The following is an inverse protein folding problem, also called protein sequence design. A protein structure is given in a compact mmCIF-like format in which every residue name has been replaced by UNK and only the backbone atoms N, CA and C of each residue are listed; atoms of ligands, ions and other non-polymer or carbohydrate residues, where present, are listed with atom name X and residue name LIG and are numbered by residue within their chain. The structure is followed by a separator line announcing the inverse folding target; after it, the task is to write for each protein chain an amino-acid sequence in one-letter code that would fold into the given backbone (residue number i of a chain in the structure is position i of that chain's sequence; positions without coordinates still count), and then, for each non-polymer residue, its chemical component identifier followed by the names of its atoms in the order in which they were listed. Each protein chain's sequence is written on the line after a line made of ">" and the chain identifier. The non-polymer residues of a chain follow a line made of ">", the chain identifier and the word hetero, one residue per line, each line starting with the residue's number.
data_IF_584411233333
#
_entry.id   IF_584411233333
#
_cell.length_a   1.000
_cell.length_b   1.000
_cell.length_c   1.000
_cell.angle_alpha   90.00
_cell.angle_beta   90.00
_cell.angle_gamma   90.00
#
_symmetry.space_group_name_H-M   'P 1'
#
loop_
_entity.id
_entity.type
_entity.pdbx_description
1 polymer ?
#
# COMPACT_ATOMS: atom_id res chain seq x y z
N UNK A 1 7.37 8.27 -28.39
CA UNK A 1 6.40 8.70 -27.30
C UNK A 1 6.68 7.32 -26.04
N UNK A 2 7.08 7.85 -24.51
CA UNK A 2 6.86 7.04 -23.56
C UNK A 2 5.65 6.37 -23.15
N UNK A 3 4.55 6.52 -24.07
CA UNK A 3 3.32 5.85 -23.60
C UNK A 3 3.37 4.77 -24.56
N UNK A 4 3.92 3.85 -25.45
CA UNK A 4 3.83 3.38 -26.78
C UNK A 4 4.00 1.84 -25.96
N UNK A 5 5.45 1.95 -25.02
CA UNK A 5 5.76 0.84 -24.57
C UNK A 5 4.77 -0.25 -23.62
N UNK A 6 3.46 0.70 -23.56
CA UNK A 6 2.51 0.08 -22.69
C UNK A 6 1.34 -0.82 -23.33
N UNK A 7 1.63 -0.66 -24.33
CA UNK A 7 0.04 -0.88 -25.29
C UNK A 7 -0.67 -2.00 -25.19
N UNK A 8 -0.36 -2.77 -24.42
CA UNK A 8 -1.04 -4.33 -23.99
C UNK A 8 -1.25 -4.28 -22.20
N UNK A 9 -1.10 -3.19 -21.50
CA UNK A 9 -1.46 -3.06 -20.31
C UNK A 9 -2.39 -2.37 -19.74
N UNK A 10 -3.85 -3.03 -19.57
CA UNK A 10 -4.88 -2.48 -19.08
C UNK A 10 -4.77 -1.15 -18.15
N UNK A 11 -5.74 -0.32 -18.25
CA UNK A 11 -5.56 1.13 -17.47
C UNK A 11 -5.86 0.40 -16.02
N UNK A 12 -6.23 -1.04 -15.66
CA UNK A 12 -6.81 -1.20 -14.45
C UNK A 12 -5.47 -1.79 -13.92
N UNK A 13 -4.39 -2.47 -14.71
CA UNK A 13 -2.72 -3.15 -14.62
C UNK A 13 -2.25 -2.16 -13.75
N UNK A 14 -1.66 -1.12 -14.70
CA UNK A 14 -1.28 0.23 -14.17
C UNK A 14 -1.48 0.86 -12.76
N UNK A 15 -3.27 1.07 -12.73
CA UNK A 15 -3.48 1.57 -11.27
C UNK A 15 -3.45 0.12 -10.41
N UNK A 16 -3.20 -0.98 -10.26
CA UNK A 16 -2.86 -2.27 -9.76
C UNK A 16 -1.64 -1.99 -9.39
N UNK A 17 -0.38 -1.62 -9.99
CA UNK A 17 1.27 -1.71 -10.01
C UNK A 17 1.09 -0.28 -9.24
N UNK A 18 0.39 0.60 -9.59
CA UNK A 18 0.85 2.15 -8.52
C UNK A 18 -0.06 1.61 -7.15
N UNK A 19 -0.78 1.21 -6.98
CA UNK A 19 -0.98 1.04 -5.48
C UNK A 19 -0.41 -0.06 -4.73
N UNK A 20 0.52 -1.14 -5.29
CA UNK A 20 1.30 -1.91 -4.37
C UNK A 20 2.69 -1.18 -4.49
N UNK A 21 2.88 -0.64 -5.48
CA UNK A 21 4.29 0.37 -5.12
C UNK A 21 4.28 1.04 -3.86
N UNK A 22 2.96 1.84 -3.71
CA UNK A 22 2.53 2.72 -2.45
C UNK A 22 2.05 2.07 -1.38
N UNK A 23 1.89 0.98 -1.68
CA UNK A 23 1.90 0.06 -0.23
C UNK A 23 3.02 -0.74 0.14
N UNK A 24 4.18 -0.78 -1.07
CA UNK A 24 5.71 -1.52 -0.16
C UNK A 24 6.61 0.02 0.07
N UNK A 25 5.58 1.00 -0.60
CA UNK A 25 6.21 2.23 0.07
C UNK A 25 6.03 3.21 1.61
N UNK A 26 5.13 2.04 1.95
CA UNK A 26 4.38 2.18 4.08
C UNK A 26 3.72 3.29 3.42
N UNK A 27 3.40 3.88 2.32
CA UNK A 27 2.33 5.19 2.22
C UNK A 27 0.90 4.83 2.90
N UNK A 28 0.24 5.71 3.81
CA UNK A 28 -1.09 5.57 4.13
C UNK A 28 -2.01 5.25 3.43
N UNK A 29 -3.12 4.21 3.94
CA UNK A 29 -4.05 3.75 2.77
C UNK A 29 -5.01 4.70 2.23
N UNK A 30 -5.35 5.77 3.25
CA UNK A 30 -6.18 6.71 2.93
C UNK A 30 -5.53 7.28 1.58
N UNK A 31 -4.42 7.74 1.58
CA UNK A 31 -3.52 8.50 0.21
C UNK A 31 -3.40 7.40 -0.63
N UNK A 32 -3.28 6.56 -0.61
CA UNK A 32 -3.11 5.56 -1.98
C UNK A 32 -5.01 5.33 -2.62
N UNK A 33 -5.62 5.17 -1.25
CA UNK A 33 -7.08 5.57 -2.03
C UNK A 33 -7.40 6.38 -2.71
N UNK A 34 -7.11 7.23 -2.45
CA UNK A 34 -6.85 8.99 -2.77
C UNK A 34 -6.30 9.46 -4.29
N UNK A 35 -4.85 8.25 -4.48
CA UNK A 35 -4.85 8.57 -5.91
C UNK A 35 -4.83 7.72 -6.26
N UNK A 36 -6.04 6.70 -5.95
CA UNK A 36 -6.21 5.54 -7.04
C UNK A 36 -7.42 5.28 -7.13
N UNK A 37 -7.71 6.47 -6.59
CA UNK A 37 -9.75 6.51 -6.52
C UNK A 37 -10.39 5.21 -5.95
N UNK A 38 -10.05 4.61 -4.92
CA UNK A 38 -10.69 3.89 -4.38
C UNK A 38 -11.46 4.10 -3.50
N UNK A 39 -12.91 3.89 -3.76
CA UNK A 39 -13.87 4.13 -2.65
C UNK A 39 -14.03 3.79 -1.83
N UNK A 40 -13.51 2.18 -1.79
CA UNK A 40 -13.67 1.09 -0.67
C UNK A 40 -12.46 0.84 -0.38
N UNK A 41 -12.18 0.53 1.19
CA UNK A 41 -11.15 0.31 1.70
C UNK A 41 -10.41 -1.31 1.21
N UNK A 42 -11.75 -2.09 1.57
CA UNK A 42 -11.38 -3.42 1.21
C UNK A 42 -10.94 -3.61 -0.56
N UNK A 43 -11.05 -2.61 -1.07
CA UNK A 43 -11.11 -3.47 -2.60
C UNK A 43 -9.57 -2.71 -2.74
N UNK A 44 -9.11 -1.68 -2.19
CA UNK A 44 -7.61 -0.96 -2.02
C UNK A 44 -6.54 -2.14 -1.84
N UNK A 45 -7.23 -2.42 -0.11
CA UNK A 45 -6.58 -3.65 0.64
C UNK A 45 -6.11 -5.23 -0.44
N UNK A 46 -6.36 -5.21 -1.52
CA UNK A 46 -5.82 -6.61 -2.05
C UNK A 46 -4.84 -6.23 -2.81
N UNK A 47 -4.26 -4.87 -2.85
CA UNK A 47 -3.22 -4.44 -3.88
C UNK A 47 -2.27 -3.81 -2.30
N UNK A 48 -2.45 -3.38 -1.47
CA UNK A 48 -1.67 -3.19 -0.06
C UNK A 48 -1.39 -4.66 0.30
N UNK A 49 -0.51 -4.94 0.77
CA UNK A 49 0.00 -6.17 2.09
C UNK A 49 1.30 -5.17 2.67
N UNK A 50 0.30 -5.39 3.88
CA UNK A 50 1.81 -4.77 4.84
C UNK A 50 2.66 -5.77 5.37
N UNK A 51 3.74 -6.30 5.07
CA UNK A 51 5.00 -6.88 5.19
C UNK A 51 5.06 -7.29 6.85
N UNK A 52 5.37 -8.94 7.19
CA UNK A 52 5.90 -8.87 8.78
C UNK A 52 6.80 -7.56 9.45
N UNK A 53 7.21 -6.98 8.97
CA UNK A 53 8.12 -6.21 9.13
C UNK A 53 7.40 -4.99 9.64
N UNK A 54 6.22 -4.31 9.06
CA UNK A 54 5.33 -3.42 8.92
C UNK A 54 4.53 -3.71 10.40
N UNK A 55 4.47 -4.67 10.51
CA UNK A 55 3.08 -5.20 11.71
C UNK A 55 4.17 -5.13 12.60
N UNK A 56 5.49 -5.59 12.33
CA UNK A 56 6.38 -5.97 13.63
C UNK A 56 6.51 -4.18 14.39
N UNK A 57 6.85 -3.33 13.67
CA UNK A 57 6.77 -1.76 13.71
C UNK A 57 5.84 -0.83 14.34
N UNK A 58 4.54 -1.44 14.00
CA UNK A 58 3.61 -0.97 14.66
C UNK A 58 3.05 -1.56 16.19
N UNK A 59 3.20 -3.23 16.25
CA UNK A 59 3.16 -3.52 17.21
C UNK A 59 4.34 -3.72 18.47
N UNK A 60 6.15 -2.71 17.93
CA UNK A 60 6.68 -2.66 18.22
C UNK A 60 5.98 -0.67 19.42
N UNK A 61 5.68 -0.02 18.39
CA UNK A 61 5.22 0.96 18.90
C UNK A 61 4.07 1.41 19.88
N UNK A 62 3.07 0.42 19.67
CA UNK A 62 2.15 -0.36 20.56
C UNK A 62 2.21 -0.66 21.94
N UNK A 63 3.55 -1.53 21.90
CA UNK A 63 4.36 -2.28 23.00
C UNK A 63 3.69 -1.39 24.36
N UNK A 64 3.77 -1.97 25.09
CA UNK A 64 3.68 -1.16 26.61
C UNK A 64 4.89 -1.03 27.03
N UNK A 65 5.36 0.18 27.64
CA UNK A 65 6.60 0.55 28.25
C UNK A 65 7.13 -0.70 29.04
N UNK A 66 7.91 -1.32 28.90
CA UNK A 66 8.64 -1.99 29.42
C UNK A 66 9.28 -1.79 31.04
N UNK A 67 8.71 -2.89 31.75
CA UNK A 67 8.65 -2.90 33.51
C UNK A 67 10.13 -3.62 33.69
N UNK A 68 11.42 -2.32 33.73
CA UNK A 68 12.61 -2.44 34.01
C UNK A 68 12.36 -3.14 35.70
N UNK A 69 12.52 -3.90 36.20
CA UNK A 69 13.01 -4.47 37.85
C UNK A 69 13.96 -4.73 37.91
#
# INVERSE_FOLDING_TARGET
>A
MLLDTYAGLDLHQLRHSAATHLGEAEVPLELIMGKTRHKNPRTAMRYVKPGPEAIAKVSEHLAPPSRRH
#
